data_IF_384987068005
#
_entry.id   IF_384987068005
#
_cell.length_a   1.000
_cell.length_b   1.000
_cell.length_c   1.000
_cell.angle_alpha   90.00
_cell.angle_beta   90.00
_cell.angle_gamma   90.00
#
_symmetry.space_group_name_H-M   'P 1'
#
loop_
_entity.id
_entity.type
_entity.pdbx_description
1 polymer ?
#
# COMPACT_ATOMS: atom_id res chain seq x y z
N UNK A 1 9.37 16.33 -86.58
CA UNK A 1 8.15 16.04 -85.59
C UNK A 1 8.88 15.44 -84.48
N UNK A 2 9.26 16.16 -82.85
CA UNK A 2 9.82 15.51 -82.00
C UNK A 2 8.62 14.98 -81.00
N UNK A 3 8.53 13.94 -80.55
CA UNK A 3 7.48 13.25 -80.08
C UNK A 3 8.04 12.82 -78.70
N UNK A 4 8.12 13.59 -77.61
CA UNK A 4 8.72 13.21 -76.18
C UNK A 4 7.35 12.35 -75.86
N UNK A 5 8.35 11.07 -75.26
CA UNK A 5 7.76 9.87 -74.86
C UNK A 5 7.94 9.72 -73.59
N UNK A 6 7.49 10.21 -72.81
CA UNK A 6 7.38 9.58 -71.16
C UNK A 6 7.54 8.70 -70.64
N UNK A 7 8.93 8.20 -70.46
CA UNK A 7 8.85 6.70 -70.09
C UNK A 7 7.85 6.59 -68.46
N UNK A 8 7.29 6.00 -68.90
CA UNK A 8 6.31 5.41 -66.98
C UNK A 8 7.60 4.72 -66.35
N UNK A 9 7.32 5.73 -65.43
CA UNK A 9 8.73 5.19 -63.82
C UNK A 9 7.72 4.41 -63.46
N UNK A 10 8.18 2.88 -63.10
CA UNK A 10 7.41 2.35 -61.81
C UNK A 10 7.72 2.57 -60.60
N UNK A 11 8.87 3.54 -60.61
CA UNK A 11 8.94 4.29 -59.03
C UNK A 11 8.17 4.89 -58.60
N UNK A 12 6.82 5.33 -59.18
CA UNK A 12 5.26 5.73 -58.45
C UNK A 12 4.50 5.05 -57.97
N UNK A 13 4.73 3.48 -58.06
CA UNK A 13 3.76 2.87 -57.43
C UNK A 13 4.74 1.93 -56.05
N UNK A 14 6.08 2.46 -55.83
CA UNK A 14 7.03 1.90 -54.72
C UNK A 14 6.63 3.30 -53.64
N UNK A 15 6.14 3.99 -53.79
CA UNK A 15 6.00 5.53 -52.54
C UNK A 15 5.54 4.65 -51.71
N UNK A 16 4.06 4.72 -52.15
CA UNK A 16 2.87 4.37 -51.50
C UNK A 16 3.15 2.98 -50.34
N UNK A 17 3.88 1.71 -50.65
CA UNK A 17 4.05 0.36 -50.10
C UNK A 17 5.60 0.83 -49.30
N UNK A 18 6.62 1.98 -49.45
CA UNK A 18 7.62 2.39 -49.01
C UNK A 18 6.73 3.55 -47.80
N UNK A 19 6.47 3.92 -47.59
CA UNK A 19 5.68 5.22 -46.75
C UNK A 19 4.83 4.12 -45.85
N UNK A 20 4.07 2.96 -46.20
CA UNK A 20 3.80 1.78 -45.12
C UNK A 20 4.65 0.95 -44.52
N UNK A 21 5.40 0.74 -44.80
CA UNK A 21 6.88 0.42 -44.22
C UNK A 21 7.17 0.87 -43.32
N UNK A 22 7.35 2.20 -43.12
CA UNK A 22 8.14 3.31 -42.50
C UNK A 22 7.08 3.58 -41.33
N UNK A 23 5.90 3.56 -41.56
CA UNK A 23 4.93 3.49 -40.71
C UNK A 23 4.48 2.01 -40.00
N UNK A 24 4.80 1.29 -40.22
CA UNK A 24 4.46 -0.12 -39.89
C UNK A 24 6.00 -0.41 -38.74
N UNK A 25 7.58 0.06 -39.43
CA UNK A 25 8.39 0.08 -38.65
C UNK A 25 8.20 0.75 -37.17
N UNK A 26 7.94 1.92 -37.57
CA UNK A 26 7.55 3.34 -36.19
C UNK A 26 6.25 2.81 -35.76
N UNK A 27 5.26 2.63 -35.92
CA UNK A 27 4.32 2.22 -34.74
C UNK A 27 4.50 0.16 -34.22
N UNK A 28 5.46 -0.31 -34.95
CA UNK A 28 6.00 -1.80 -34.09
C UNK A 28 7.14 -1.88 -33.59
N UNK A 29 8.37 -0.48 -33.68
CA UNK A 29 9.40 0.54 -32.78
C UNK A 29 8.73 0.43 -31.37
N UNK A 30 7.73 1.64 -31.43
CA UNK A 30 7.10 1.95 -30.52
C UNK A 30 6.21 1.32 -29.77
N UNK A 31 5.75 0.55 -30.46
CA UNK A 31 4.78 -0.53 -29.71
C UNK A 31 5.69 -1.81 -29.02
N UNK A 32 6.64 -1.61 -29.16
CA UNK A 32 7.61 -3.14 -28.41
C UNK A 32 8.14 -1.90 -27.11
N UNK A 33 8.50 -0.44 -27.70
CA UNK A 33 9.74 0.10 -26.56
C UNK A 33 8.47 1.39 -25.59
N UNK A 34 7.18 1.16 -26.23
CA UNK A 34 6.63 2.38 -25.79
C UNK A 34 6.18 2.13 -24.06
N UNK A 35 5.56 2.92 -23.37
CA UNK A 35 5.22 2.46 -22.36
C UNK A 35 3.76 1.56 -21.94
N UNK A 36 3.24 1.28 -22.85
CA UNK A 36 2.28 0.28 -23.13
C UNK A 36 2.76 -1.10 -23.76
N UNK A 37 4.11 -0.76 -24.32
CA UNK A 37 4.39 -2.14 -24.68
C UNK A 37 4.62 -3.21 -23.97
N UNK A 38 4.56 -4.50 -24.31
CA UNK A 38 5.09 -5.93 -23.74
C UNK A 38 5.83 -6.20 -22.59
N UNK A 39 7.16 -4.93 -22.37
CA UNK A 39 8.15 -4.68 -21.78
C UNK A 39 7.78 -4.07 -20.28
N UNK A 40 6.32 -3.46 -20.28
CA UNK A 40 5.79 -2.55 -19.43
C UNK A 40 5.29 -3.03 -18.38
N UNK A 41 5.05 -4.11 -18.81
CA UNK A 41 4.13 -5.55 -18.03
C UNK A 41 4.38 -6.10 -16.83
N UNK A 42 6.32 -6.06 -17.37
CA UNK A 42 6.65 -6.60 -15.74
C UNK A 42 7.30 -5.65 -14.97
N UNK A 43 7.55 -4.35 -15.21
CA UNK A 43 7.90 -3.31 -14.42
C UNK A 43 6.87 -3.05 -13.80
N UNK A 44 5.47 -2.99 -14.17
CA UNK A 44 4.49 -3.03 -13.09
C UNK A 44 4.19 -3.84 -12.58
N UNK A 45 3.93 -5.28 -12.65
CA UNK A 45 3.70 -6.07 -11.64
C UNK A 45 5.41 -6.18 -10.73
N UNK A 46 6.20 -6.08 -10.93
CA UNK A 46 7.01 -5.71 -10.26
C UNK A 46 7.39 -4.43 -9.37
N UNK A 47 6.38 -3.68 -9.53
CA UNK A 47 5.81 -2.08 -8.83
C UNK A 47 4.81 -2.77 -8.14
N UNK A 48 3.85 -3.71 -8.83
CA UNK A 48 2.53 -3.80 -7.86
C UNK A 48 2.71 -4.96 -6.61
N UNK A 49 3.62 -5.86 -7.08
CA UNK A 49 4.11 -6.40 -6.05
C UNK A 49 5.00 -5.80 -4.45
N UNK A 50 5.75 -5.29 -4.67
CA UNK A 50 6.22 -3.56 -3.78
C UNK A 50 5.49 -3.23 -3.10
N UNK A 51 3.93 -2.44 -3.55
CA UNK A 51 3.32 -1.61 -3.08
C UNK A 51 2.28 -2.88 -2.66
N UNK A 52 2.18 -4.01 -2.82
CA UNK A 52 1.71 -4.71 -1.97
C UNK A 52 2.20 -5.30 -0.65
N UNK A 53 3.34 -5.92 -1.08
CA UNK A 53 4.24 -5.76 0.53
C UNK A 53 4.50 -4.52 1.53
N UNK A 54 4.08 -3.24 1.14
CA UNK A 54 4.25 -1.73 1.84
C UNK A 54 2.60 -1.92 2.34
N UNK A 55 1.41 -2.37 2.04
CA UNK A 55 0.22 -1.96 2.31
C UNK A 55 0.32 -2.96 3.09
N UNK A 56 0.59 -3.96 3.19
CA UNK A 56 0.65 -5.49 4.13
C UNK A 56 1.28 -5.09 5.30
N UNK A 57 2.20 -4.04 5.52
CA UNK A 57 2.96 -3.53 6.45
C UNK A 57 3.02 -2.64 6.91
N UNK A 58 1.80 -1.67 6.14
CA UNK A 58 1.35 -0.33 7.08
C UNK A 58 -0.03 -0.78 7.29
N UNK A 59 -0.88 -1.65 6.85
CA UNK A 59 -2.08 -2.44 7.78
C UNK A 59 -1.93 -2.98 8.79
N UNK A 60 -0.76 -3.48 9.24
CA UNK A 60 -0.49 -4.40 10.47
C UNK A 60 -0.03 -3.39 11.41
N UNK A 61 0.80 -2.30 10.97
CA UNK A 61 1.16 -1.12 12.28
C UNK A 61 -0.40 0.09 12.47
N UNK A 62 -1.06 -0.37 11.08
CA UNK A 62 -2.49 0.40 11.72
C UNK A 62 -2.98 -0.53 12.98
N UNK A 63 -3.41 -1.25 12.58
CA UNK A 63 -3.81 -2.43 13.79
C UNK A 63 -3.34 -2.47 14.66
N UNK A 64 -2.05 -2.80 14.78
CA UNK A 64 -1.51 -2.33 16.24
C UNK A 64 -1.83 -1.26 16.99
N UNK A 65 -1.99 0.09 16.14
CA UNK A 65 -1.89 1.84 16.65
C UNK A 65 -3.29 1.30 17.21
N UNK A 66 -4.23 1.22 16.50
CA UNK A 66 -5.68 0.57 16.27
C UNK A 66 -5.99 -0.30 18.27
N UNK A 67 -5.37 -1.27 18.16
CA UNK A 67 -5.33 -1.85 19.39
C UNK A 67 -5.16 -1.49 20.65
N UNK A 68 -4.11 -0.94 20.67
CA UNK A 68 -3.43 0.41 21.37
C UNK A 68 -4.51 1.68 21.84
N UNK A 69 -4.95 2.53 20.40
CA UNK A 69 -5.98 3.21 20.83
C UNK A 69 -7.05 3.04 21.49
N UNK A 70 -7.78 1.24 21.29
CA UNK A 70 -8.87 0.71 22.27
C UNK A 70 -8.59 0.47 23.19
N UNK A 71 -7.35 0.23 24.08
CA UNK A 71 -6.97 -0.16 25.17
C UNK A 71 -6.80 1.19 25.95
N UNK A 72 -6.40 2.14 25.42
CA UNK A 72 -6.60 3.47 26.07
C UNK A 72 -7.71 4.43 26.03
N UNK A 73 -8.51 4.09 25.08
CA UNK A 73 -9.78 4.56 24.56
C UNK A 73 -11.22 3.99 25.68
N UNK A 74 -10.92 2.86 26.11
CA UNK A 74 -11.78 1.90 26.95
C UNK A 74 -12.51 2.57 27.74
N UNK A 75 -12.54 4.04 28.03
CA UNK A 75 -13.18 5.25 29.03
C UNK A 75 -12.46 4.93 30.14
N UNK A 76 -12.20 3.25 30.77
CA UNK A 76 -11.75 3.47 32.42
C UNK A 76 -10.47 4.23 32.61
N UNK A 77 -9.71 4.20 31.79
CA UNK A 77 -8.98 5.40 31.59
C UNK A 77 -8.84 6.79 32.30
N UNK A 78 -10.16 7.30 31.68
CA UNK A 78 -10.40 8.71 31.79
C UNK A 78 -11.33 8.81 33.46
N UNK A 79 -11.81 7.71 33.41
CA UNK A 79 -12.91 7.75 34.73
C UNK A 79 -12.11 7.03 35.94
N UNK A 80 -10.69 6.64 35.79
CA UNK A 80 -10.04 6.45 36.80
C UNK A 80 -8.81 7.93 36.96
N UNK A 81 -8.48 8.86 36.03
CA UNK A 81 -8.10 10.01 35.96
C UNK A 81 -9.19 10.98 36.51
N UNK A 82 -10.48 11.07 36.31
CA UNK A 82 -10.99 11.75 36.86
C UNK A 82 -11.48 11.66 38.45
N UNK A 83 -11.34 10.49 38.79
CA UNK A 83 -11.46 9.73 40.50
C UNK A 83 -10.21 10.44 41.35
N UNK A 84 -8.83 10.39 40.95
CA UNK A 84 -7.45 10.69 41.50
C UNK A 84 -7.90 12.39 41.52
N UNK A 85 -8.07 12.71 39.87
CA UNK A 85 -7.70 14.29 39.94
C UNK A 85 -9.38 15.25 41.39
N UNK A 86 -10.46 14.36 41.02
CA UNK A 86 -11.43 14.58 42.43
C UNK A 86 -10.61 14.63 43.56
N UNK A 87 -10.19 13.15 44.28
CA UNK A 87 -9.77 12.91 45.71
C UNK A 87 -7.91 13.94 45.57
N UNK A 88 -7.52 13.97 44.91
CA UNK A 88 -6.24 14.95 45.12
C UNK A 88 -7.39 16.49 45.26
N UNK A 89 -7.68 16.95 44.35
CA UNK A 89 -8.93 18.05 44.65
C UNK A 89 -9.74 18.37 46.33
N UNK A 90 -9.95 16.94 46.95
CA UNK A 90 -10.58 16.74 47.90
C UNK A 90 -9.70 16.97 49.08
N UNK A 91 -8.48 16.50 48.95
CA UNK A 91 -7.07 16.49 49.64
C UNK A 91 -7.54 14.90 50.55
N UNK A 92 -8.19 14.30 49.62
CA UNK A 92 -7.94 12.69 50.27
C UNK A 92 -7.08 11.64 49.59
N UNK A 93 -6.21 11.66 48.78
CA UNK A 93 -4.87 10.96 48.90
C UNK A 93 -3.88 11.18 50.21
N UNK A 94 -3.69 10.08 50.33
CA UNK A 94 -2.87 9.66 51.28
C UNK A 94 -1.42 9.73 50.96
N UNK A 95 -0.17 10.80 51.90
CA UNK A 95 1.22 10.50 50.52
C UNK A 95 2.16 9.56 51.08
N UNK A 96 0.94 7.76 50.93
CA UNK A 96 1.74 6.31 50.58
C UNK A 96 0.90 5.68 49.60
N UNK A 97 0.26 7.12 48.99
CA UNK A 97 -0.54 5.77 47.95
C UNK A 97 0.18 5.50 46.85
N UNK A 98 -0.07 3.91 46.86
CA UNK A 98 1.04 3.10 45.17
C UNK A 98 -0.04 3.10 44.16
N UNK A 99 0.32 3.77 42.99
CA UNK A 99 -0.71 3.04 41.93
C UNK A 99 -0.30 1.70 40.91
N UNK A 100 -1.25 0.83 40.93
CA UNK A 100 -0.44 -0.70 40.71
C UNK A 100 -1.71 -0.11 39.04
N UNK A 101 -0.29 0.10 38.25
CA UNK A 101 -0.82 0.11 36.16
C UNK A 101 -0.88 -1.63 36.12
N UNK A 102 -1.90 -2.28 36.04
CA UNK A 102 -2.05 -4.01 35.74
C UNK A 102 -1.99 -4.00 34.26
N UNK A 103 -1.17 -4.89 33.98
CA UNK A 103 -1.04 -4.99 32.12
C UNK A 103 -1.91 -6.08 31.90
N UNK A 104 -3.17 -6.13 31.75
CA UNK A 104 -4.64 -7.23 31.71
C UNK A 104 -3.80 -7.89 30.38
N UNK A 105 -3.14 -8.11 29.45
CA UNK A 105 -2.81 -8.29 28.01
C UNK A 105 -1.57 -9.79 28.95
N UNK A 106 -1.50 -9.64 30.07
CA UNK A 106 -0.30 -10.91 30.38
C UNK A 106 -1.44 -11.68 31.16
N UNK A 107 -2.64 -11.33 32.17
CA UNK A 107 -3.05 -12.16 32.50
C UNK A 107 -4.19 -12.98 31.90
N UNK A 108 -4.79 -12.46 30.30
CA UNK A 108 -5.52 -13.04 29.64
C UNK A 108 -4.99 -14.21 28.77
N UNK A 109 -3.06 -14.09 28.80
CA UNK A 109 -2.62 -15.05 27.74
C UNK A 109 -2.48 -16.59 29.07
N UNK A 110 -2.36 -16.07 30.27
CA UNK A 110 -2.23 -17.22 31.12
C UNK A 110 -3.19 -17.87 31.52
N UNK A 111 -4.25 -17.37 31.81
CA UNK A 111 -6.08 -17.93 31.61
C UNK A 111 -5.64 -19.31 30.29
N UNK A 112 -5.64 -18.49 29.03
CA UNK A 112 -5.89 -19.16 28.05
C UNK A 112 -4.78 -20.58 28.10
N UNK A 113 -3.53 -20.28 28.21
CA UNK A 113 -2.64 -21.27 28.40
C UNK A 113 -3.47 -22.25 29.67
N UNK A 114 -3.60 -21.93 30.51
CA UNK A 114 -4.73 -22.73 31.78
C UNK A 114 -5.23 -23.56 31.34
N UNK A 115 -6.25 -22.72 30.52
CA UNK A 115 -8.19 -23.59 30.05
C UNK A 115 -7.34 -24.92 29.11
N UNK A 116 -6.09 -24.37 28.23
CA UNK A 116 -5.76 -25.38 27.29
C UNK A 116 -4.93 -26.53 27.79
N UNK A 117 -4.31 -26.37 29.32
CA UNK A 117 -3.41 -27.52 30.03
C UNK A 117 -4.99 -28.33 30.82
N UNK A 118 -6.29 -27.90 30.90
CA UNK A 118 -7.09 -28.32 31.80
C UNK A 118 -7.84 -29.56 30.59
N UNK A 119 -7.91 -29.48 29.06
CA UNK A 119 -8.59 -30.39 28.59
C UNK A 119 -7.30 -31.36 28.01
#
# INVERSE_FOLDING_TARGET
MWTRQYKRSPFRHAVIPAIAIVALGYYGFHGINGNLGLQSKQEYEARLAGLESDLAALSAERARLETRTLALSDGSLQRDMIDEQSRLALGLVQANEVILLHNSDAATRDLEELLQRRN
#
